data_IF_275839977430
#
_entry.id   IF_275839977430
#
_cell.length_a   1.000
_cell.length_b   1.000
_cell.length_c   1.000
_cell.angle_alpha   90.00
_cell.angle_beta   90.00
_cell.angle_gamma   90.00
#
_symmetry.space_group_name_H-M   'P 1'
#
loop_
_entity.id
_entity.type
_entity.pdbx_description
1 polymer ?
#
# COMPACT_ATOMS: atom_id res chain seq x y z
N UNK A 1 29.11 51.09 55.14
CA UNK A 1 30.23 50.63 54.82
C UNK A 1 30.03 49.16 54.37
N UNK A 2 30.88 49.77 53.00
CA UNK A 2 31.74 50.41 52.12
C UNK A 2 31.69 50.63 50.94
N UNK A 3 32.62 51.44 50.53
CA UNK A 3 32.62 51.79 48.87
C UNK A 3 33.67 50.87 47.84
N UNK A 4 32.65 50.68 46.59
CA UNK A 4 33.13 49.88 45.38
C UNK A 4 33.81 51.26 44.41
N UNK A 5 34.76 50.94 44.15
CA UNK A 5 35.86 51.58 43.30
C UNK A 5 36.11 50.83 41.68
N UNK A 6 35.85 51.85 40.58
CA UNK A 6 35.68 51.43 39.48
C UNK A 6 37.03 51.04 39.15
N UNK A 7 37.48 50.53 38.26
CA UNK A 7 38.35 49.88 37.20
C UNK A 7 38.19 50.58 35.88
N UNK A 8 38.27 51.78 35.77
CA UNK A 8 38.31 51.89 34.37
C UNK A 8 39.84 51.98 34.06
N UNK A 9 40.19 50.99 33.50
CA UNK A 9 41.80 50.94 32.96
C UNK A 9 41.76 51.77 31.51
N UNK A 10 42.95 52.74 31.98
CA UNK A 10 43.66 53.39 31.03
C UNK A 10 43.85 52.22 30.01
N UNK A 11 43.61 52.55 28.65
CA UNK A 11 43.97 52.26 27.40
C UNK A 11 45.18 52.78 26.85
N UNK A 12 46.49 51.90 26.38
CA UNK A 12 47.94 52.45 25.99
C UNK A 12 47.51 52.72 24.53
N UNK A 13 48.86 53.49 23.98
CA UNK A 13 48.31 53.95 22.56
C UNK A 13 48.51 52.35 21.69
N UNK A 14 49.02 51.44 22.17
CA UNK A 14 48.49 50.30 21.09
C UNK A 14 47.39 49.73 21.45
N UNK A 15 46.51 49.78 22.22
CA UNK A 15 45.36 49.68 21.62
C UNK A 15 44.61 50.96 21.15
N UNK A 16 44.96 51.77 21.06
CA UNK A 16 44.23 52.81 20.21
C UNK A 16 44.66 52.81 18.91
N UNK A 17 45.88 52.51 18.30
CA UNK A 17 46.77 52.11 16.99
C UNK A 17 45.76 50.54 16.57
N UNK A 18 45.60 49.48 17.59
CA UNK A 18 44.63 48.56 16.91
C UNK A 18 43.30 48.45 16.64
N UNK A 19 43.03 49.55 17.42
CA UNK A 19 41.20 50.04 17.35
C UNK A 19 41.40 50.47 16.45
N UNK A 20 42.42 51.68 15.69
CA UNK A 20 41.94 52.40 14.45
C UNK A 20 42.25 51.63 13.50
N UNK A 21 43.01 50.65 13.37
CA UNK A 21 43.16 49.19 12.46
C UNK A 21 42.63 48.61 11.85
N UNK A 22 41.48 47.95 12.65
CA UNK A 22 40.67 47.59 12.82
C UNK A 22 38.97 48.16 12.32
N UNK A 23 39.24 49.61 12.81
CA UNK A 23 38.23 50.58 12.27
C UNK A 23 38.11 50.86 11.00
N UNK A 24 39.52 51.05 10.70
CA UNK A 24 39.77 51.65 8.90
C UNK A 24 39.38 50.05 8.25
N UNK A 25 39.60 49.11 8.22
CA UNK A 25 39.50 47.82 7.64
C UNK A 25 38.20 47.28 7.70
N UNK A 26 37.56 47.61 8.89
CA UNK A 26 36.04 47.39 8.65
C UNK A 26 35.32 48.17 7.94
N UNK A 27 35.73 49.39 7.59
CA UNK A 27 35.18 50.72 6.09
C UNK A 27 35.21 50.40 5.05
N UNK A 28 36.62 49.31 4.60
CA UNK A 28 37.09 49.16 3.63
C UNK A 28 36.37 48.13 3.58
N UNK A 29 36.25 47.03 4.26
CA UNK A 29 35.15 45.96 4.00
C UNK A 29 33.63 46.66 3.81
N UNK A 30 33.08 47.30 4.65
CA UNK A 30 31.97 47.65 4.05
C UNK A 30 31.58 48.65 2.68
N UNK A 31 32.76 49.34 2.04
CA UNK A 31 33.03 50.18 1.03
C UNK A 31 32.97 49.20 -0.35
N UNK A 32 33.90 48.01 -0.58
CA UNK A 32 33.83 47.44 -1.47
C UNK A 32 32.80 46.41 -1.70
N UNK A 33 32.22 45.45 -0.65
CA UNK A 33 30.78 44.79 -1.00
C UNK A 33 30.13 45.28 -1.60
N UNK A 34 29.26 46.16 -0.93
CA UNK A 34 28.22 47.18 -2.25
C UNK A 34 28.23 47.09 -3.39
N UNK A 35 29.94 47.24 -3.48
CA UNK A 35 30.33 47.76 -5.04
C UNK A 35 30.51 46.28 -5.98
N UNK A 36 30.94 45.63 -5.13
CA UNK A 36 30.55 43.86 -6.59
C UNK A 36 29.64 43.55 -5.96
N UNK A 37 28.31 43.96 -5.55
CA UNK A 37 27.21 42.99 -5.26
C UNK A 37 25.87 43.44 -6.39
N UNK A 38 26.35 44.82 -7.10
CA UNK A 38 26.46 45.58 -8.15
C UNK A 38 26.66 45.36 -9.16
N UNK A 39 27.86 45.13 -9.43
CA UNK A 39 28.85 44.41 -10.56
C UNK A 39 28.59 43.22 -11.25
N UNK A 40 28.07 42.65 -10.52
CA UNK A 40 27.59 40.70 -10.24
C UNK A 40 26.39 40.57 -10.74
N UNK A 41 25.71 41.45 -11.05
CA UNK A 41 24.04 41.64 -11.31
C UNK A 41 24.18 41.95 -12.91
N UNK A 42 24.29 40.70 -13.52
CA UNK A 42 23.59 40.33 -14.88
C UNK A 42 22.23 40.88 -15.01
N UNK A 43 22.02 41.72 -15.73
CA UNK A 43 20.82 42.59 -16.13
C UNK A 43 20.15 41.33 -16.88
N UNK A 44 18.65 41.10 -16.09
CA UNK A 44 17.90 39.99 -16.28
C UNK A 44 17.50 40.19 -17.90
N UNK A 45 17.86 39.62 -18.69
CA UNK A 45 18.10 39.51 -20.14
C UNK A 45 16.42 39.65 -19.93
N UNK A 46 15.50 40.35 -20.51
CA UNK A 46 14.39 40.17 -20.99
C UNK A 46 14.89 39.78 -21.98
N UNK A 47 13.78 38.79 -21.64
CA UNK A 47 13.46 37.89 -22.75
C UNK A 47 11.98 38.33 -23.50
N UNK A 48 12.79 39.11 -24.85
CA UNK A 48 11.44 39.51 -25.35
C UNK A 48 10.88 37.85 -26.09
N UNK A 49 9.85 37.52 -25.43
CA UNK A 49 9.07 36.71 -26.02
C UNK A 49 8.24 37.24 -26.90
N UNK A 50 8.76 37.15 -28.18
CA UNK A 50 8.23 37.84 -29.32
C UNK A 50 6.85 36.49 -29.63
N UNK A 51 5.75 36.55 -28.83
CA UNK A 51 4.44 35.72 -28.96
C UNK A 51 4.17 36.08 -30.49
N UNK A 52 4.27 35.37 -31.12
CA UNK A 52 3.53 34.93 -32.82
C UNK A 52 1.92 34.50 -32.52
N UNK A 53 1.34 35.36 -32.36
CA UNK A 53 -0.16 35.43 -32.78
C UNK A 53 -0.59 34.30 -34.13
N UNK A 54 -0.51 33.19 -33.95
CA UNK A 54 -0.51 32.20 -34.62
C UNK A 54 -2.45 32.72 -35.47
N UNK A 55 -2.97 32.75 -36.32
CA UNK A 55 -4.30 33.38 -36.16
C UNK A 55 -4.79 31.52 -36.60
N UNK A 56 -5.89 31.31 -35.19
CA UNK A 56 -6.60 29.86 -35.72
C UNK A 56 -7.16 30.22 -37.21
N UNK A 57 -7.19 28.94 -37.70
CA UNK A 57 -7.75 28.85 -38.76
C UNK A 57 -9.43 29.32 -39.04
N UNK A 58 -9.53 29.62 -39.83
CA UNK A 58 -11.23 30.09 -40.09
C UNK A 58 -11.65 28.40 -39.97
N UNK A 59 -12.75 28.55 -38.88
CA UNK A 59 -13.18 27.37 -39.18
C UNK A 59 -14.06 27.39 -40.10
N UNK A 60 -14.28 26.68 -41.42
CA UNK A 60 -15.29 26.62 -42.42
C UNK A 60 -16.32 26.33 -41.89
N UNK A 61 -17.42 27.24 -41.59
CA UNK A 61 -18.85 27.20 -40.68
C UNK A 61 -19.35 26.17 -42.27
N UNK A 62 -19.72 24.75 -41.70
CA UNK A 62 -21.25 24.42 -42.01
C UNK A 62 -21.57 24.63 -40.33
N UNK A 63 -22.09 26.15 -40.38
CA UNK A 63 -23.20 26.33 -39.78
C UNK A 63 -24.31 25.18 -39.33
N UNK A 64 -23.91 24.22 -38.56
CA UNK A 64 -24.95 23.14 -38.32
C UNK A 64 -25.49 24.06 -37.02
N UNK A 65 -26.54 24.29 -37.43
CA UNK A 65 -27.51 24.44 -36.18
C UNK A 65 -28.00 23.24 -36.06
N UNK A 66 -27.36 23.15 -34.90
CA UNK A 66 -27.63 22.51 -33.77
C UNK A 66 -28.76 22.76 -33.09
N UNK A 67 -29.70 22.98 -33.17
CA UNK A 67 -31.03 22.75 -32.10
C UNK A 67 -30.09 21.69 -31.08
N UNK A 68 -29.88 22.18 -29.86
CA UNK A 68 -29.87 21.43 -28.56
C UNK A 68 -30.96 20.23 -28.58
N UNK A 69 -30.42 19.69 -29.34
CA UNK A 69 -31.09 17.44 -28.50
C UNK A 69 -30.90 17.86 -27.68
N UNK A 70 -31.46 18.41 -26.16
CA UNK A 70 -31.31 18.50 -24.64
C UNK A 70 -30.68 16.76 -24.93
N UNK A 71 -29.07 16.38 -24.72
CA UNK A 71 -28.98 15.64 -24.54
C UNK A 71 -29.56 14.79 -23.10
N UNK A 72 -29.66 13.20 -23.24
CA UNK A 72 -30.14 12.69 -21.57
C UNK A 72 -29.66 13.38 -20.67
N UNK A 73 -30.36 13.93 -19.86
CA UNK A 73 -30.22 14.76 -18.60
C UNK A 73 -30.32 13.73 -17.43
N UNK A 74 -29.16 13.26 -17.76
CA UNK A 74 -28.45 12.13 -16.41
C UNK A 74 -28.02 12.82 -15.45
N UNK A 75 -29.19 12.11 -13.96
CA UNK A 75 -29.05 12.26 -12.90
C UNK A 75 -28.11 11.45 -11.84
N UNK A 76 -27.34 11.65 -11.52
CA UNK A 76 -25.81 11.06 -11.30
C UNK A 76 -26.34 10.70 -9.52
N UNK A 77 -26.35 9.60 -8.82
CA UNK A 77 -26.67 9.18 -7.67
C UNK A 77 -25.18 8.46 -7.22
N UNK A 78 -24.46 8.54 -5.98
CA UNK A 78 -23.63 8.16 -5.63
C UNK A 78 -24.24 7.30 -4.39
N UNK A 79 -24.04 5.92 -4.55
CA UNK A 79 -24.43 4.67 -3.48
C UNK A 79 -24.04 5.24 -2.17
N UNK A 80 -24.82 5.30 -0.69
CA UNK A 80 -24.03 5.58 0.44
C UNK A 80 -23.93 3.88 1.13
N UNK A 81 -22.86 4.34 2.24
CA UNK A 81 -22.73 2.78 2.76
C UNK A 81 -23.96 2.48 3.22
N UNK A 82 -23.95 0.75 2.82
CA UNK A 82 -25.20 0.11 3.19
C UNK A 82 -26.33 -0.29 2.30
N UNK A 83 -26.20 1.05 1.62
CA UNK A 83 -27.82 1.51 0.51
C UNK A 83 -27.46 0.19 -0.60
N UNK A 84 -28.87 -0.18 -0.60
CA UNK A 84 -29.46 -1.24 -1.88
C UNK A 84 -29.44 -0.68 -2.94
N UNK A 85 -29.63 -1.33 -4.07
CA UNK A 85 -30.25 -0.92 -5.56
C UNK A 85 -31.44 -0.71 -5.25
N UNK A 86 -32.51 -1.36 -4.89
CA UNK A 86 -33.62 -1.67 -4.57
C UNK A 86 -33.84 -0.02 -3.90
N UNK A 87 -33.44 0.64 -3.08
CA UNK A 87 -33.59 1.68 -1.87
C UNK A 87 -33.22 2.79 -2.96
N UNK A 88 -31.96 2.64 -3.88
CA UNK A 88 -31.94 4.31 -4.98
C UNK A 88 -32.78 3.36 -6.33
N UNK A 89 -33.48 2.80 -6.51
CA UNK A 89 -34.51 2.81 -7.38
C UNK A 89 -35.54 3.78 -7.13
N UNK A 90 -36.18 2.97 -5.83
CA UNK A 90 -37.33 3.38 -5.35
C UNK A 90 -37.14 5.24 -4.87
N UNK A 91 -35.09 6.18 -4.61
CA UNK A 91 -35.49 7.27 -4.11
C UNK A 91 -35.04 8.04 -5.91
N UNK A 92 -35.19 7.58 -6.87
CA UNK A 92 -35.72 7.75 -8.44
C UNK A 92 -36.87 7.84 -8.73
N UNK A 93 -37.92 7.47 -7.94
CA UNK A 93 -38.99 6.62 -8.54
C UNK A 93 -39.41 5.76 -9.70
N UNK A 94 -38.32 5.03 -9.40
CA UNK A 94 -38.12 3.75 -10.51
C UNK A 94 -38.71 2.64 -9.95
N UNK A 95 -39.81 2.04 -11.28
CA UNK A 95 -40.67 0.80 -10.47
C UNK A 95 -38.96 -0.28 -9.72
N UNK A 96 -40.02 -1.12 -8.95
CA UNK A 96 -39.17 -2.50 -8.82
C UNK A 96 -38.80 -3.37 -9.83
N UNK A 97 -40.19 -3.37 -11.10
CA UNK A 97 -40.04 -4.45 -12.19
C UNK A 97 -39.36 -3.68 -12.88
N UNK A 98 -38.36 -2.40 -13.36
CA UNK A 98 -37.96 -1.79 -14.15
C UNK A 98 -36.55 -2.16 -13.72
N UNK A 99 -36.24 -2.46 -12.66
CA UNK A 99 -34.73 -2.64 -11.62
C UNK A 99 -34.22 -4.72 -12.35
N UNK A 100 -35.61 -5.16 -12.07
CA UNK A 100 -35.48 -6.61 -12.35
C UNK A 100 -34.79 -6.82 -13.98
N UNK A 101 -35.71 -5.85 -14.79
CA UNK A 101 -35.41 -5.76 -16.22
C UNK A 101 -34.20 -5.55 -16.29
N UNK A 102 -33.35 -4.50 -15.64
CA UNK A 102 -32.11 -4.13 -15.93
C UNK A 102 -31.00 -5.14 -15.21
N UNK A 103 -31.27 -5.77 -14.41
CA UNK A 103 -30.50 -6.85 -13.36
C UNK A 103 -30.54 -8.12 -14.67
N UNK A 104 -31.26 -8.28 -15.48
CA UNK A 104 -31.15 -9.30 -17.02
C UNK A 104 -29.68 -8.88 -17.86
N UNK A 105 -29.43 -7.64 -18.14
CA UNK A 105 -28.17 -7.54 -18.95
C UNK A 105 -27.18 -8.74 -17.99
N UNK A 106 -25.91 -8.69 -18.58
CA UNK A 106 -25.08 -9.75 -18.24
C UNK A 106 -24.20 -8.69 -17.20
N UNK A 107 -23.73 -7.37 -17.75
CA UNK A 107 -22.75 -6.62 -16.74
C UNK A 107 -23.65 -5.99 -15.99
N UNK A 108 -25.11 -6.04 -15.70
CA UNK A 108 -25.55 -5.37 -14.96
C UNK A 108 -25.56 -6.38 -13.39
N UNK A 109 -25.42 -7.63 -13.38
CA UNK A 109 -25.29 -8.71 -12.33
C UNK A 109 -24.74 -8.22 -11.58
N UNK A 110 -23.82 -7.25 -11.51
CA UNK A 110 -22.53 -7.14 -10.67
C UNK A 110 -23.10 -5.57 -9.63
N UNK A 111 -24.37 -5.16 -10.24
CA UNK A 111 -25.19 -4.11 -9.38
C UNK A 111 -26.10 -4.48 -8.24
N UNK A 112 -25.90 -5.95 -8.12
CA UNK A 112 -26.45 -6.71 -6.80
C UNK A 112 -25.06 -6.89 -5.55
N UNK A 113 -24.15 -6.36 -5.84
CA UNK A 113 -23.28 -5.96 -4.81
C UNK A 113 -22.46 -4.71 -5.47
N UNK A 114 -23.25 -3.67 -4.65
CA UNK A 114 -22.88 -2.25 -4.82
C UNK A 114 -21.86 -1.93 -3.70
N UNK A 115 -21.05 -1.02 -3.93
CA UNK A 115 -20.24 -0.35 -2.86
C UNK A 115 -20.44 1.03 -2.69
N UNK A 116 -20.12 1.40 -1.74
CA UNK A 116 -20.29 2.83 -1.13
C UNK A 116 -19.39 3.45 -1.87
N UNK A 117 -19.40 4.64 -2.73
CA UNK A 117 -18.66 5.76 -3.13
C UNK A 117 -19.17 5.53 -4.68
N UNK A 118 -19.71 4.05 -5.18
CA UNK A 118 -20.08 4.11 -6.32
C UNK A 118 -21.17 5.17 -7.45
N UNK A 119 -20.93 5.16 -8.40
CA UNK A 119 -21.96 6.24 -9.20
C UNK A 119 -22.61 5.40 -9.85
N UNK A 120 -24.05 5.76 -9.95
CA UNK A 120 -24.94 5.38 -11.05
C UNK A 120 -25.64 6.59 -11.71
N UNK A 121 -25.88 6.32 -12.72
CA UNK A 121 -25.96 7.32 -13.49
C UNK A 121 -27.74 7.11 -14.23
N UNK A 122 -28.59 7.75 -13.93
CA UNK A 122 -30.07 7.93 -14.54
C UNK A 122 -30.68 8.56 -15.50
N UNK A 123 -30.77 8.27 -16.55
CA UNK A 123 -31.80 9.02 -17.58
C UNK A 123 -33.52 8.64 -17.36
N UNK A 124 -34.03 9.49 -16.97
CA UNK A 124 -35.55 9.44 -16.66
C UNK A 124 -36.24 10.67 -17.48
N UNK A 125 -37.32 9.61 -18.33
CA UNK A 125 -38.41 10.44 -18.87
C UNK A 125 -39.08 12.22 -18.42
N UNK A 126 -39.62 12.72 -19.24
CA UNK A 126 -40.01 13.73 -17.93
C UNK A 126 -41.64 13.47 -16.80
N UNK A 127 -41.64 11.91 -17.90
CA UNK A 127 -43.39 11.28 -17.06
C UNK A 127 -42.62 10.13 -15.44
N UNK A 128 -41.24 10.53 -15.39
CA UNK A 128 -40.23 9.58 -14.42
C UNK A 128 -40.15 8.17 -14.56
N UNK A 129 -40.48 7.53 -16.57
CA UNK A 129 -39.43 6.02 -16.64
C UNK A 129 -38.40 6.49 -16.95
N UNK A 130 -37.66 5.12 -16.65
CA UNK A 130 -36.65 4.92 -16.62
C UNK A 130 -36.63 4.80 -18.20
N UNK A 131 -35.44 5.85 -19.10
CA UNK A 131 -35.12 5.55 -20.50
C UNK A 131 -33.87 5.34 -20.65
N UNK A 132 -32.64 5.25 -19.49
CA UNK A 132 -31.33 5.00 -19.57
C UNK A 132 -30.56 4.66 -17.98
N UNK A 133 -29.62 3.73 -18.18
CA UNK A 133 -29.01 3.41 -17.05
C UNK A 133 -27.50 3.58 -17.29
N UNK A 134 -26.47 4.07 -16.74
CA UNK A 134 -24.84 3.95 -16.40
C UNK A 134 -24.32 3.54 -15.33
N UNK A 135 -23.96 3.10 -15.53
CA UNK A 135 -22.92 2.67 -14.32
C UNK A 135 -21.29 2.31 -14.30
N UNK A 136 -20.28 1.84 -13.84
CA UNK A 136 -19.02 1.69 -14.01
C UNK A 136 -19.08 0.15 -12.94
N UNK A 137 -18.63 -0.66 -14.74
CA UNK A 137 -18.56 -2.17 -14.31
C UNK A 137 -17.73 -2.70 -13.63
N UNK A 138 -16.28 -2.04 -14.17
CA UNK A 138 -15.24 -2.12 -13.86
C UNK A 138 -14.22 -0.93 -13.77
N UNK A 139 -12.94 -0.88 -13.28
CA UNK A 139 -12.05 0.25 -13.64
C UNK A 139 -11.85 0.61 -14.62
N UNK A 140 -12.06 -0.45 -15.72
CA UNK A 140 -11.71 -0.16 -17.62
C UNK A 140 -12.90 0.12 -18.45
N UNK A 141 -14.12 -0.14 -17.78
CA UNK A 141 -15.22 -0.28 -18.38
C UNK A 141 -16.49 0.40 -17.60
N UNK A 142 -17.65 1.53 -18.81
CA UNK A 142 -18.52 1.95 -18.37
C UNK A 142 -19.85 1.38 -18.66
N UNK A 143 -20.57 0.76 -18.52
CA UNK A 143 -21.84 0.69 -18.83
C UNK A 143 -22.99 1.31 -19.53
N UNK A 144 -23.58 1.52 -20.12
CA UNK A 144 -24.72 2.20 -20.52
C UNK A 144 -25.95 1.66 -21.63
N UNK A 145 -27.00 1.28 -20.20
CA UNK A 145 -28.00 0.95 -20.77
C UNK A 145 -29.00 1.07 -21.11
N UNK A 146 -29.47 0.95 -22.35
CA UNK A 146 -30.46 1.53 -22.74
C UNK A 146 -32.35 1.32 -22.72
N UNK A 147 -33.27 1.26 -22.07
CA UNK A 147 -34.54 0.42 -21.80
C UNK A 147 -35.82 1.61 -22.97
N UNK A 148 -36.14 0.65 -23.75
CA UNK A 148 -37.12 0.80 -24.89
C UNK A 148 -37.78 -0.31 -24.98
N UNK A 149 -39.31 0.12 -24.92
CA UNK A 149 -40.42 -1.38 -25.47
C UNK A 149 -40.37 -2.47 -24.36
N UNK A 150 -39.70 -2.55 -23.26
CA UNK A 150 -39.51 -3.45 -22.69
C UNK A 150 -38.17 -4.66 -22.95
N UNK A 151 -37.22 -4.22 -23.93
CA UNK A 151 -36.24 -4.48 -24.24
C UNK A 151 -34.94 -3.88 -23.53
N UNK A 152 -33.67 -4.61 -22.82
CA UNK A 152 -32.84 -3.59 -22.27
C UNK A 152 -31.44 -4.10 -23.40
N UNK A 153 -30.91 -2.97 -23.92
CA UNK A 153 -29.93 -2.97 -24.96
C UNK A 153 -28.82 -2.09 -24.27
N UNK A 154 -27.53 -2.75 -24.40
CA UNK A 154 -26.27 -3.14 -23.42
C UNK A 154 -25.15 -2.43 -24.50
N UNK A 155 -24.59 -1.18 -23.95
CA UNK A 155 -23.38 -0.52 -24.67
C UNK A 155 -22.23 -0.41 -23.67
N UNK A 156 -20.91 -1.35 -23.99
CA UNK A 156 -19.85 -1.32 -22.90
C UNK A 156 -19.34 -0.46 -23.63
N UNK A 157 -18.69 0.90 -23.07
CA UNK A 157 -17.56 1.64 -22.98
C UNK A 157 -16.59 1.51 -22.41
N UNK A 158 -15.29 1.35 -23.20
CA UNK A 158 -14.05 0.63 -22.56
C UNK A 158 -12.81 1.93 -22.17
N UNK A 159 -12.87 1.95 -20.98
CA UNK A 159 -12.05 3.13 -20.34
C UNK A 159 -10.85 2.57 -20.18
N UNK A 160 -9.59 2.22 -21.07
CA UNK A 160 -8.69 2.06 -21.05
C UNK A 160 -7.51 2.14 -20.23
N UNK A 161 -6.94 1.29 -19.35
CA UNK A 161 -6.16 1.63 -17.98
C UNK A 161 -4.95 1.81 -18.44
N UNK A 162 -4.23 3.30 -17.95
CA UNK A 162 -2.63 3.74 -18.46
C UNK A 162 -1.82 3.09 -17.26
N UNK A 163 -0.84 2.44 -17.41
CA UNK A 163 0.40 2.22 -16.42
C UNK A 163 1.37 3.35 -16.54
N UNK A 164 1.76 3.81 -15.21
CA UNK A 164 2.79 4.88 -15.27
C UNK A 164 3.74 4.44 -14.73
N UNK A 165 4.97 4.70 -14.69
CA UNK A 165 6.22 4.13 -13.99
C UNK A 165 6.73 5.51 -13.55
N UNK A 166 6.50 5.61 -12.26
CA UNK A 166 6.92 7.29 -11.51
C UNK A 166 8.31 6.47 -10.39
N UNK A 167 8.67 7.48 -9.72
CA UNK A 167 9.67 7.18 -9.05
C UNK A 167 10.07 8.36 -7.78
N UNK A 168 10.01 8.07 -6.84
CA UNK A 168 9.79 8.76 -5.81
C UNK A 168 11.48 8.59 -4.59
N UNK A 169 11.64 9.31 -3.86
CA UNK A 169 12.84 9.50 -2.89
C UNK A 169 12.56 10.42 -1.67
N UNK A 170 13.17 10.07 -0.83
CA UNK A 170 12.95 10.81 0.55
C UNK A 170 13.99 10.66 1.18
N UNK A 171 14.34 11.42 2.28
CA UNK A 171 14.83 11.14 3.82
C UNK A 171 14.20 11.30 4.99
N UNK A 172 14.47 10.25 5.79
CA UNK A 172 13.95 10.40 6.79
C UNK A 172 14.04 11.14 7.98
N UNK A 173 13.59 11.89 8.22
CA UNK A 173 13.52 13.32 9.57
C UNK A 173 12.44 13.13 10.54
N UNK A 174 11.32 12.34 10.77
CA UNK A 174 10.35 11.64 11.85
C UNK A 174 9.82 10.55 11.50
N UNK A 175 8.90 10.08 10.36
CA UNK A 175 8.60 8.92 10.21
C UNK A 175 9.06 8.41 8.61
N UNK A 176 8.51 7.22 8.32
CA UNK A 176 8.75 6.93 6.94
C UNK A 176 7.40 7.45 6.27
N UNK A 177 5.90 7.54 7.20
CA UNK A 177 4.73 8.12 6.27
C UNK A 177 5.07 9.67 6.01
N UNK A 178 5.30 10.22 7.01
CA UNK A 178 5.98 11.70 6.94
C UNK A 178 6.96 12.01 5.40
N UNK A 179 7.68 11.30 5.17
CA UNK A 179 8.53 11.42 4.15
C UNK A 179 8.34 11.06 2.84
N UNK A 180 7.48 9.77 3.11
CA UNK A 180 6.40 9.27 1.73
C UNK A 180 5.97 10.20 1.23
N UNK A 181 5.29 10.57 2.09
CA UNK A 181 3.59 11.87 1.75
C UNK A 181 4.39 12.79 0.82
N UNK A 182 5.89 13.40 1.84
CA UNK A 182 6.46 14.54 1.28
C UNK A 182 6.74 14.26 -0.02
N UNK A 183 7.06 13.19 -0.34
CA UNK A 183 7.83 12.64 -1.97
C UNK A 183 7.03 12.16 -2.64
N UNK A 184 5.38 12.63 -2.64
CA UNK A 184 4.07 12.14 -3.08
C UNK A 184 3.87 10.62 -3.33
N UNK A 185 3.87 9.99 -2.53
CA UNK A 185 3.63 8.61 -2.41
C UNK A 185 2.22 8.56 -1.80
N UNK A 186 1.50 7.20 -2.34
CA UNK A 186 -0.21 7.56 -1.59
C UNK A 186 0.80 6.43 -0.31
N UNK A 187 -0.25 6.60 0.80
CA UNK A 187 -0.32 5.70 1.93
C UNK A 187 -0.33 4.25 1.64
N UNK A 188 -1.22 3.63 0.26
CA UNK A 188 -1.27 1.94 -0.39
C UNK A 188 0.61 2.11 -0.09
N UNK A 189 0.99 2.77 -1.15
CA UNK A 189 2.64 2.58 -1.66
C UNK A 189 3.55 2.60 -0.42
N UNK A 190 3.66 3.74 0.27
CA UNK A 190 4.00 3.25 1.79
C UNK A 190 4.36 2.23 2.31
N UNK A 191 2.77 1.69 2.91
CA UNK A 191 2.86 0.22 3.37
C UNK A 191 3.37 -0.93 1.89
N UNK A 192 2.91 -0.70 1.05
CA UNK A 192 3.52 -2.36 0.18
C UNK A 192 5.55 -1.66 0.22
N UNK A 193 5.90 -0.64 0.09
CA UNK A 193 7.01 -0.32 0.27
C UNK A 193 7.46 -0.87 1.94
N UNK A 194 7.07 -1.01 2.95
CA UNK A 194 7.21 -0.76 4.14
C UNK A 194 7.12 -2.53 4.37
N UNK A 195 5.97 -3.01 3.46
CA UNK A 195 6.36 -4.48 3.53
C UNK A 195 6.91 -5.45 2.69
N UNK A 196 7.66 -4.87 1.68
CA UNK A 196 8.74 -5.29 0.84
C UNK A 196 9.99 -5.85 2.31
N UNK A 197 10.15 -4.78 2.64
CA UNK A 197 11.66 -4.60 3.26
C UNK A 197 11.41 -5.44 5.29
N UNK A 198 9.83 -5.71 5.57
CA UNK A 198 9.45 -5.83 6.84
C UNK A 198 10.39 -7.53 7.27
N UNK A 199 11.22 -8.18 6.39
CA UNK A 199 11.60 -9.02 7.09
C UNK A 199 13.17 -8.68 7.56
N UNK A 200 13.74 -7.59 6.45
CA UNK A 200 15.21 -6.59 6.81
C UNK A 200 15.45 -5.92 7.82
N UNK A 201 14.54 -5.19 8.03
CA UNK A 201 14.08 -4.00 8.57
C UNK A 201 12.78 -4.08 9.63
N UNK A 202 13.07 -4.03 10.76
CA UNK A 202 12.41 -3.06 11.56
C UNK A 202 11.55 -1.75 11.52
N UNK A 203 10.35 -1.40 10.86
CA UNK A 203 10.03 0.16 10.42
C UNK A 203 9.79 1.01 12.02
N UNK A 204 9.50 -0.13 12.87
CA UNK A 204 9.60 0.84 14.32
C UNK A 204 10.94 1.09 15.42
N UNK A 205 11.42 0.12 14.80
CA UNK A 205 12.31 0.23 16.10
C UNK A 205 13.80 0.95 15.32
N UNK A 206 14.03 0.69 13.90
CA UNK A 206 15.10 0.85 12.99
C UNK A 206 15.20 1.58 12.59
N UNK A 207 14.26 2.95 12.01
CA UNK A 207 14.62 4.06 11.47
C UNK A 207 15.00 4.69 12.76
N UNK A 208 15.95 6.04 11.73
CA UNK A 208 16.68 6.43 12.44
C UNK A 208 16.63 8.13 11.47
N UNK A 209 17.16 9.23 12.14
CA UNK A 209 16.88 10.41 11.38
C UNK A 209 18.25 10.75 10.23
N UNK A 210 17.83 10.81 8.92
CA UNK A 210 19.04 10.77 8.09
C UNK A 210 18.75 9.34 7.00
N UNK A 211 18.05 8.23 7.61
CA UNK A 211 17.77 7.12 6.93
C UNK A 211 16.97 7.43 5.24
N UNK A 212 17.28 6.65 4.54
CA UNK A 212 16.44 7.48 2.58
C UNK A 212 15.87 6.25 2.10
N UNK A 213 15.16 6.03 1.34
CA UNK A 213 14.39 5.45 0.55
C UNK A 213 14.38 6.09 -0.92
N UNK A 214 14.67 5.13 -1.62
CA UNK A 214 14.02 5.16 -3.03
C UNK A 214 12.91 4.42 -3.92
N UNK A 215 12.57 4.91 -4.72
CA UNK A 215 11.30 3.85 -4.90
C UNK A 215 10.71 4.04 -6.67
N UNK A 216 11.12 2.75 -6.87
CA UNK A 216 10.00 3.14 -8.72
C UNK A 216 8.99 1.83 -8.06
N UNK A 217 7.83 2.66 -8.52
CA UNK A 217 6.71 2.06 -8.54
C UNK A 217 5.71 2.55 -9.64
N UNK A 218 4.37 1.67 -10.10
CA UNK A 218 3.58 1.97 -10.50
C UNK A 218 2.15 2.65 -10.26
N UNK A 219 1.57 3.77 -11.37
CA UNK A 219 0.86 4.34 -11.09
C UNK A 219 -0.26 3.77 -12.21
N UNK A 220 -1.80 3.46 -11.77
CA UNK A 220 -2.94 3.38 -12.96
C UNK A 220 -3.44 4.58 -13.01
N UNK A 221 -3.41 5.21 -14.06
CA UNK A 221 -4.09 6.11 -14.67
C UNK A 221 -5.52 5.72 -15.35
N UNK A 222 -6.42 6.53 -15.78
CA UNK A 222 -7.73 6.51 -16.94
C UNK A 222 -8.21 8.06 -17.21
N UNK A 223 -8.27 8.35 -18.16
CA UNK A 223 -8.67 9.43 -18.77
C UNK A 223 -7.97 10.59 -18.50
N UNK A 224 -6.28 10.04 -18.25
CA UNK A 224 -5.24 11.66 -18.00
C UNK A 224 -5.61 12.09 -16.31
N UNK A 225 -6.28 11.03 -15.71
CA UNK A 225 -6.14 11.30 -13.85
C UNK A 225 -5.43 10.28 -13.24
N UNK A 226 -5.28 10.33 -12.04
CA UNK A 226 -4.35 8.79 -10.66
C UNK A 226 -5.24 8.72 -10.65
N UNK A 227 -5.77 7.19 -10.74
CA UNK A 227 -6.94 6.37 -9.78
C UNK A 227 -6.41 5.75 -8.36
N UNK A 228 -4.97 5.48 -8.44
CA UNK A 228 -4.04 4.98 -8.10
C UNK A 228 -3.22 4.43 -7.82
N UNK A 229 -2.31 4.24 -6.85
CA UNK A 229 -1.01 3.25 -6.85
C UNK A 229 -1.33 1.85 -7.66
N UNK A 230 -0.20 1.13 -8.72
CA UNK A 230 -0.55 0.05 -8.78
C UNK A 230 0.73 -0.92 -7.97
N UNK A 231 1.69 -1.17 -7.87
CA UNK A 231 2.87 -1.94 -7.19
C UNK A 231 4.07 -1.11 -6.88
N UNK A 232 4.78 -1.50 -5.86
CA UNK A 232 6.35 -1.24 -6.19
C UNK A 232 7.04 -2.13 -7.15
N UNK A 233 7.85 -1.68 -7.84
CA UNK A 233 8.70 -2.73 -8.92
C UNK A 233 9.82 -2.87 -8.75
N UNK A 234 10.36 -1.41 -7.79
CA UNK A 234 12.07 -1.95 -7.11
C UNK A 234 12.07 -0.53 -5.85
N UNK A 235 12.47 -1.07 -5.06
CA UNK A 235 12.88 -0.04 -4.10
C UNK A 235 14.36 -0.55 -3.65
N UNK A 236 14.67 0.96 -3.03
CA UNK A 236 16.23 0.60 -1.99
C UNK A 236 16.30 1.44 -0.82
N UNK A 237 16.33 0.96 0.35
CA UNK A 237 16.36 1.65 1.62
C UNK A 237 17.76 1.94 2.40
N UNK A 238 18.10 2.47 2.82
CA UNK A 238 19.95 3.19 3.63
C UNK A 238 19.14 3.21 5.12
N UNK A 239 19.15 2.03 5.67
CA UNK A 239 18.65 1.54 6.99
C UNK A 239 20.28 1.76 8.27
N UNK A 240 20.69 2.94 8.49
CA UNK A 240 21.52 3.08 9.75
C UNK A 240 23.14 2.47 8.92
N UNK A 241 23.15 2.75 7.92
CA UNK A 241 24.05 3.02 6.50
C UNK A 241 24.57 1.93 5.78
N UNK A 242 23.47 1.05 6.01
CA UNK A 242 23.40 -0.21 5.34
C UNK A 242 22.19 0.04 4.36
N UNK A 243 22.70 -0.72 2.76
CA UNK A 243 21.39 -0.57 1.80
C UNK A 243 21.11 -1.89 2.07
N UNK A 244 19.77 -1.89 1.46
CA UNK A 244 18.69 -2.82 0.87
C UNK A 244 17.65 -2.81 -0.11
N UNK A 245 17.96 -3.48 -1.03
CA UNK A 245 17.41 -3.28 -2.36
C UNK A 245 16.58 -4.68 -2.78
N UNK A 246 15.01 -4.24 -3.19
CA UNK A 246 14.68 -5.08 -3.08
C UNK A 246 13.78 -5.02 -4.87
N UNK A 247 13.82 -5.50 -5.55
CA UNK A 247 12.99 -5.61 -6.72
C UNK A 247 11.80 -7.34 -7.08
N UNK A 248 10.89 -6.46 -7.89
CA UNK A 248 9.63 -7.26 -8.04
C UNK A 248 10.22 -7.88 -9.36
N UNK A 249 10.29 -9.44 -9.40
CA UNK A 249 10.57 -9.95 -10.05
C UNK A 249 8.99 -11.28 -10.07
N UNK A 250 8.98 -11.94 -11.77
CA UNK A 250 7.70 -12.90 -11.88
C UNK A 250 8.57 -14.35 -12.22
N UNK A 251 8.03 -15.42 -10.87
CA UNK A 251 8.47 -16.31 -10.66
C UNK A 251 7.03 -17.64 -10.53
N UNK A 252 7.38 -18.47 -11.75
CA UNK A 252 5.88 -19.18 -11.61
C UNK A 252 4.40 -18.58 -11.83
N UNK A 253 4.40 -17.71 -12.66
CA UNK A 253 3.07 -16.80 -12.52
C UNK A 253 2.87 -16.29 -11.51
N UNK A 254 3.83 -15.79 -10.62
CA UNK A 254 3.59 -15.39 -9.10
C UNK A 254 4.67 -13.86 -9.20
N UNK A 255 4.30 -12.40 -8.78
CA UNK A 255 5.14 -11.73 -8.24
C UNK A 255 5.80 -11.67 -7.31
N UNK A 256 6.77 -11.75 -7.23
CA UNK A 256 8.02 -11.80 -5.61
C UNK A 256 9.34 -10.42 -5.53
N UNK A 257 9.40 -10.70 -4.36
CA UNK A 257 10.72 -9.32 -4.54
C UNK A 257 11.80 -10.23 -4.07
N UNK A 258 12.66 -9.65 -4.38
CA UNK A 258 14.39 -10.31 -4.30
C UNK A 258 15.30 -9.48 -4.09
N UNK A 259 16.52 -9.41 -3.53
CA UNK A 259 17.50 -8.69 -3.15
C UNK A 259 18.25 -9.13 -4.43
N UNK A 260 19.17 -8.57 -4.73
CA UNK A 260 20.24 -7.94 -5.84
C UNK A 260 21.08 -9.37 -5.72
N UNK A 261 20.86 -10.32 -4.38
CA UNK A 261 21.78 -12.11 -5.15
C UNK A 261 20.44 -13.08 -5.76
N UNK A 262 19.48 -12.39 -5.37
CA UNK A 262 18.53 -13.19 -5.70
C UNK A 262 17.67 -13.73 -5.03
N UNK A 263 17.98 -13.57 -3.37
CA UNK A 263 16.91 -14.23 -2.73
C UNK A 263 15.90 -13.63 -2.26
N UNK A 264 15.23 -14.20 -1.96
CA UNK A 264 13.62 -13.88 -1.54
C UNK A 264 13.40 -12.80 -0.36
N UNK A 265 12.44 -12.12 -0.56
CA UNK A 265 12.72 -10.76 0.85
C UNK A 265 11.03 -11.18 1.38
N UNK A 266 10.28 -12.10 0.94
CA UNK A 266 9.11 -12.73 1.92
C UNK A 266 9.55 -13.72 3.40
N UNK A 267 9.19 -13.20 4.18
CA UNK A 267 8.87 -14.23 5.61
C UNK A 267 8.18 -15.44 4.76
N UNK A 268 8.49 -16.64 4.65
CA UNK A 268 8.37 -17.64 4.35
C UNK A 268 6.71 -17.70 5.63
N UNK A 269 7.38 -17.51 6.84
CA UNK A 269 6.00 -17.48 7.83
C UNK A 269 6.01 -16.22 8.69
N UNK A 270 4.91 -16.46 9.07
CA UNK A 270 4.79 -15.14 10.31
C UNK A 270 4.61 -16.23 11.88
N UNK A 271 5.22 -15.59 12.78
CA UNK A 271 5.59 -16.58 13.76
C UNK A 271 4.56 -16.43 14.69
N UNK A 272 3.73 -15.17 14.70
CA UNK A 272 2.44 -15.13 15.93
C UNK A 272 1.63 -14.63 14.54
N UNK A 273 -0.12 -15.07 14.11
CA UNK A 273 -1.02 -15.73 13.32
C UNK A 273 -1.74 -14.70 14.04
N UNK A 274 -1.84 -13.57 14.52
CA UNK A 274 -2.89 -12.90 16.06
C UNK A 274 -2.51 -11.55 16.70
N UNK A 275 -2.94 -10.25 16.44
CA UNK A 275 -2.81 -9.49 16.42
C UNK A 275 -2.99 -9.26 18.32
N UNK A 276 -2.13 -8.50 19.02
CA UNK A 276 -2.30 -8.47 20.48
C UNK A 276 -2.20 -9.37 20.98
N UNK A 277 -1.65 -10.50 21.20
CA UNK A 277 -2.42 -11.47 21.79
C UNK A 277 -0.82 -11.79 23.06
N UNK A 278 -1.02 -12.37 24.06
CA UNK A 278 -0.01 -13.14 25.10
C UNK A 278 -0.10 -14.39 25.07
N UNK A 279 1.52 -14.31 24.50
CA UNK A 279 1.72 -16.62 25.06
C UNK A 279 1.64 -17.01 26.38
N UNK A 280 -0.10 -17.46 26.74
CA UNK A 280 -0.31 -18.29 27.36
C UNK A 280 0.72 -19.54 27.84
N UNK A 281 0.84 -20.08 26.57
CA UNK A 281 1.63 -21.29 27.06
C UNK A 281 2.53 -21.80 25.92
N UNK A 282 3.52 -22.94 26.09
CA UNK A 282 4.91 -22.40 25.14
C UNK A 282 4.43 -23.92 24.68
N UNK A 283 4.88 -24.13 23.49
CA UNK A 283 5.44 -25.15 23.06
C UNK A 283 6.45 -26.51 23.79
N UNK A 284 5.56 -27.40 24.58
CA UNK A 284 6.83 -28.40 26.05
C UNK A 284 5.99 -29.78 25.18
N UNK A 285 7.18 -30.64 24.69
CA UNK A 285 7.12 -31.95 24.34
C UNK A 285 7.08 -32.45 25.40
N UNK A 286 7.73 -32.42 26.56
CA UNK A 286 8.06 -32.93 28.13
C UNK A 286 7.02 -32.27 28.92
N UNK A 287 5.70 -31.66 28.34
CA UNK A 287 5.08 -30.87 29.63
C UNK A 287 4.51 -31.75 30.67
N UNK A 288 4.71 -32.35 31.99
CA UNK A 288 4.17 -33.24 33.00
C UNK A 288 2.90 -32.47 33.59
N UNK A 289 2.08 -33.24 33.81
CA UNK A 289 0.62 -32.95 34.37
C UNK A 289 0.89 -32.65 35.65
N UNK A 290 0.60 -31.84 36.24
CA UNK A 290 0.59 -31.30 38.06
C UNK A 290 0.29 -32.53 38.94
N UNK A 291 -0.76 -33.19 38.33
CA UNK A 291 -1.22 -34.00 39.31
C UNK A 291 -1.27 -35.39 39.22
N UNK A 292 -0.98 -35.83 37.91
CA UNK A 292 -1.19 -37.60 37.30
C UNK A 292 0.50 -37.98 37.27
N UNK A 293 1.15 -36.99 37.08
CA UNK A 293 2.94 -37.34 37.06
C UNK A 293 3.41 -37.70 35.37
N UNK A 294 1.96 -37.78 34.49
CA UNK A 294 2.05 -38.24 33.32
C UNK A 294 2.68 -37.03 32.14
N UNK A 295 3.02 -37.16 31.33
CA UNK A 295 4.00 -36.32 29.86
C UNK A 295 2.76 -36.09 29.37
N UNK A 296 1.52 -35.05 29.12
CA UNK A 296 0.97 -34.56 28.36
C UNK A 296 1.86 -33.49 27.27
N UNK A 297 2.13 -33.93 26.24
CA UNK A 297 3.21 -32.97 25.70
C UNK A 297 2.33 -31.63 24.68
N UNK A 298 2.54 -30.36 24.96
CA UNK A 298 1.88 -29.46 24.03
C UNK A 298 2.57 -29.01 22.65
N UNK A 299 1.87 -29.20 22.12
CA UNK A 299 2.33 -29.76 20.26
C UNK A 299 2.22 -28.23 19.61
N UNK A 300 1.63 -27.08 20.14
CA UNK A 300 1.98 -25.80 19.93
C UNK A 300 2.07 -25.04 20.26
N UNK A 301 1.63 -23.81 20.37
CA UNK A 301 1.31 -22.32 21.62
C UNK A 301 0.35 -21.74 21.75
N UNK A 302 0.34 -21.70 22.52
CA UNK A 302 -1.49 -20.87 23.41
C UNK A 302 -1.16 -19.42 23.20
N UNK A 303 -2.07 -18.75 22.10
CA UNK A 303 -1.91 -17.19 22.41
C UNK A 303 -3.51 -16.55 23.18
N UNK A 304 -3.25 -16.67 24.75
CA UNK A 304 -4.55 -15.42 24.54
C UNK A 304 -5.10 -14.36 24.34
N UNK A 305 -6.42 -14.45 23.92
CA UNK A 305 -7.33 -13.33 23.28
C UNK A 305 -8.38 -13.12 23.18
N UNK A 306 -9.02 -12.24 23.25
CA UNK A 306 -10.75 -12.34 23.73
C UNK A 306 -11.46 -12.85 22.50
N UNK A 307 -12.59 -13.59 22.75
CA UNK A 307 -13.30 -14.13 21.54
C UNK A 307 -13.38 -13.40 20.73
N UNK A 308 -13.28 -13.30 19.07
CA UNK A 308 -13.51 -12.63 18.40
C UNK A 308 -12.68 -12.23 18.05
N UNK A 309 -11.18 -12.28 18.47
CA UNK A 309 -9.86 -11.59 17.77
C UNK A 309 -9.61 -12.27 16.57
N UNK A 310 -9.09 -11.63 15.02
CA UNK A 310 -9.45 -12.41 13.85
C UNK A 310 -7.80 -12.84 14.08
N UNK A 311 -7.57 -14.15 13.68
CA UNK A 311 -6.69 -15.02 13.03
C UNK A 311 -6.37 -15.15 11.96
N UNK A 312 -4.96 -14.67 11.71
CA UNK A 312 -4.67 -14.73 10.32
C UNK A 312 -3.75 -16.13 9.35
N UNK A 313 -3.86 -16.04 8.81
CA UNK A 313 -2.82 -17.31 8.06
C UNK A 313 -1.21 -16.81 8.49
N UNK A 314 -0.40 -17.82 8.44
CA UNK A 314 1.17 -17.39 8.65
C UNK A 314 1.73 -17.73 7.36
N UNK A 315 1.24 -18.22 6.82
CA UNK A 315 1.87 -17.91 5.27
C UNK A 315 1.00 -18.54 4.23
N UNK A 316 1.41 -18.29 2.89
CA UNK A 316 0.43 -18.44 1.74
C UNK A 316 0.37 -19.71 1.81
N UNK A 317 -0.31 -20.31 1.76
CA UNK A 317 -1.38 -22.11 0.88
C UNK A 317 -2.47 -22.51 0.36
N UNK A 318 -3.09 -23.31 0.89
CA UNK A 318 -4.22 -23.93 0.43
C UNK A 318 -4.73 -24.72 1.73
N UNK A 319 -6.11 -24.18 2.07
CA UNK A 319 -6.89 -24.59 3.10
C UNK A 319 -6.82 -26.50 3.18
N UNK A 320 -6.57 -27.19 3.93
CA UNK A 320 -6.31 -28.70 3.58
C UNK A 320 -7.53 -29.19 4.94
N UNK A 321 -7.87 -28.56 5.79
CA UNK A 321 -9.10 -28.69 7.01
C UNK A 321 -9.72 -27.42 7.08
N UNK A 322 -10.77 -27.77 7.41
CA UNK A 322 -11.79 -26.61 7.80
C UNK A 322 -13.31 -27.20 8.40
N UNK A 323 -13.18 -27.12 9.50
CA UNK A 323 -14.47 -27.69 10.55
C UNK A 323 -14.10 -27.87 12.00
N UNK A 324 -15.05 -28.78 12.38
CA UNK A 324 -14.69 -29.82 14.15
C UNK A 324 -13.81 -30.65 14.47
N UNK A 325 -12.82 -30.49 14.79
CA UNK A 325 -11.86 -31.57 14.95
C UNK A 325 -11.43 -31.96 16.16
N UNK A 326 -12.50 -32.52 16.98
CA UNK A 326 -12.00 -33.20 18.87
C UNK A 326 -11.79 -32.66 19.52
N UNK A 327 -10.54 -32.69 20.08
CA UNK A 327 -10.19 -31.46 21.48
C UNK A 327 -9.91 -30.51 20.74
N UNK A 328 -9.38 -30.14 19.70
CA UNK A 328 -9.12 -28.71 18.69
C UNK A 328 -10.11 -27.73 18.62
N UNK A 329 -11.94 -28.49 18.53
CA UNK A 329 -12.94 -27.84 18.64
C UNK A 329 -12.72 -27.57 16.94
N UNK A 330 -13.61 -25.96 16.66
CA UNK A 330 -13.47 -25.56 15.32
C UNK A 330 -11.57 -25.02 15.16
N UNK A 331 -11.09 -25.56 13.53
CA UNK A 331 -10.06 -25.64 13.08
C UNK A 331 -9.82 -25.41 11.56
N UNK A 332 -9.00 -24.71 11.24
CA UNK A 332 -8.31 -24.64 10.10
C UNK A 332 -6.82 -25.46 10.17
N UNK A 333 -6.70 -26.14 9.45
CA UNK A 333 -5.05 -26.59 8.29
C UNK A 333 -4.83 -25.95 7.29
N UNK A 334 -3.92 -25.33 7.25
CA UNK A 334 -3.66 -24.66 5.83
C UNK A 334 -2.03 -25.79 5.72
N UNK A 335 -2.56 -26.22 4.47
CA UNK A 335 -0.93 -26.76 3.69
C UNK A 335 -0.47 -25.95 2.95
N UNK A 336 1.13 -25.81 3.19
CA UNK A 336 1.66 -24.35 2.36
C UNK A 336 2.75 -25.37 1.54
N UNK A 337 2.77 -26.55 1.11
CA UNK A 337 3.49 -27.27 0.45
C UNK A 337 4.84 -27.65 0.57
N UNK A 338 5.50 -28.34 0.53
CA UNK A 338 6.92 -29.12 0.81
C UNK A 338 6.91 -29.71 2.19
N UNK A 339 5.30 -30.23 2.53
CA UNK A 339 5.58 -30.77 3.83
C UNK A 339 5.06 -29.84 4.94
N UNK A 340 5.19 -28.73 4.68
CA UNK A 340 5.12 -27.71 5.72
C UNK A 340 3.46 -27.41 5.62
N UNK A 341 2.65 -27.49 7.23
CA UNK A 341 1.53 -27.44 7.71
C UNK A 341 1.12 -26.37 8.58
N UNK A 342 0.41 -25.67 9.04
CA UNK A 342 -0.27 -25.05 10.27
C UNK A 342 -1.37 -25.22 10.60
N UNK A 343 -1.41 -25.60 11.72
CA UNK A 343 -3.01 -25.79 12.45
C UNK A 343 -3.84 -24.43 13.25
N UNK A 344 -4.93 -23.92 13.61
CA UNK A 344 -5.30 -23.44 13.85
C UNK A 344 -6.50 -23.69 14.75
N UNK A 345 -6.64 -23.82 16.03
CA UNK A 345 -8.05 -24.20 16.80
C UNK A 345 -8.51 -23.64 17.87
N UNK A 346 -9.17 -23.83 18.53
CA UNK A 346 -10.23 -23.31 19.33
C UNK A 346 -11.19 -22.00 18.62
N UNK A 347 -11.58 -22.22 17.52
CA UNK A 347 -11.98 -20.81 16.80
C UNK A 347 -13.08 -21.29 17.43
N UNK A 348 -13.83 -19.70 17.48
CA UNK A 348 -15.42 -19.41 17.73
C UNK A 348 -16.44 -19.34 16.45
N UNK A 349 -15.48 -18.45 15.06
CA UNK A 349 -16.15 -18.49 13.96
C UNK A 349 -14.50 -19.50 13.06
N UNK A 350 -15.40 -19.93 12.26
CA UNK A 350 -14.26 -20.06 10.94
C UNK A 350 -14.65 -18.64 9.76
N UNK A 351 -13.57 -18.45 9.08
CA UNK A 351 -13.80 -17.23 8.05
C UNK A 351 -14.63 -17.79 7.06
N UNK A 352 -14.76 -17.34 5.65
CA UNK A 352 -15.00 -17.81 4.48
C UNK A 352 -14.50 -19.16 4.16
N UNK A 353 -13.54 -19.20 4.19
CA UNK A 353 -12.43 -20.29 3.59
C UNK A 353 -13.07 -21.48 3.85
N UNK A 354 -12.83 -22.46 2.83
CA UNK A 354 -13.35 -23.92 2.67
C UNK A 354 -12.27 -24.57 2.29
N UNK A 355 -12.41 -26.30 2.44
CA UNK A 355 -11.16 -26.64 2.12
C UNK A 355 -10.92 -26.89 0.27
N UNK A 356 -9.76 -26.92 0.24
CA UNK A 356 -9.08 -25.94 -1.23
C UNK A 356 -9.12 -24.82 -1.40
N UNK A 357 -9.35 -23.87 -0.29
CA UNK A 357 -9.49 -22.74 -0.59
C UNK A 357 -7.76 -21.91 -0.79
N UNK A 358 -7.54 -21.35 -1.70
CA UNK A 358 -6.40 -20.81 -1.38
C UNK A 358 -6.18 -19.42 -0.56
N UNK A 359 -4.91 -19.20 0.55
CA UNK A 359 -4.82 -18.22 1.23
C UNK A 359 -3.56 -17.63 1.18
N UNK A 360 -3.54 -16.22 1.36
CA UNK A 360 -2.52 -15.66 1.54
C UNK A 360 -1.74 -15.17 2.90
N UNK A 361 -0.90 -15.26 3.09
CA UNK A 361 -0.04 -14.90 4.43
C UNK A 361 -1.18 -13.43 4.74
N UNK A 362 -1.18 -13.12 5.98
CA UNK A 362 -1.78 -12.38 6.65
C UNK A 362 -3.49 -12.23 6.66
N UNK A 363 -4.32 -13.26 5.56
CA UNK A 363 -5.43 -12.88 5.68
C UNK A 363 -6.10 -13.79 7.03
N UNK A 364 -6.84 -13.01 6.63
CA UNK A 364 -8.15 -13.59 8.76
C UNK A 364 -8.55 -15.06 7.85
N UNK A 365 -8.58 -15.90 8.53
CA UNK A 365 -9.16 -17.44 8.54
C UNK A 365 -10.04 -17.45 9.63
N UNK A 366 -10.08 -16.76 10.36
CA UNK A 366 -11.08 -17.31 11.70
C UNK A 366 -11.00 -16.34 12.66
N UNK A 367 -11.42 -16.62 14.10
CA UNK A 367 -11.62 -15.95 14.87
C UNK A 367 -11.70 -16.60 16.73
N UNK A 368 -11.02 -16.16 17.16
CA UNK A 368 -10.72 -17.00 18.38
C UNK A 368 -11.85 -17.15 19.23
N UNK A 369 -11.96 -18.00 19.56
CA UNK A 369 -13.18 -18.61 20.73
C UNK A 369 -12.51 -19.84 21.85
N UNK A 370 -13.02 -20.06 22.51
CA UNK A 370 -13.40 -21.19 23.91
C UNK A 370 -13.48 -22.93 22.79
N UNK A 371 -13.60 -23.09 21.80
CA UNK A 371 -14.24 -24.57 21.42
C UNK A 371 -13.37 -25.68 21.58
N UNK A 372 -14.07 -26.95 21.51
CA UNK A 372 -13.48 -27.69 22.03
C UNK A 372 -12.69 -28.11 23.47
N UNK A 373 -11.93 -28.48 23.49
CA UNK A 373 -10.76 -28.66 24.77
C UNK A 373 -10.27 -27.06 25.19
N UNK A 374 -10.58 -26.37 25.53
CA UNK A 374 -10.02 -25.05 26.01
C UNK A 374 -10.63 -24.51 27.48
N UNK A 375 -9.68 -24.49 28.42
CA UNK A 375 -10.17 -23.77 29.52
C UNK A 375 -10.60 -22.14 29.44
N UNK A 376 -10.14 -21.26 28.31
CA UNK A 376 -10.65 -19.77 28.12
C UNK A 376 -10.44 -19.86 26.55
N UNK A 377 -11.17 -18.01 26.15
CA UNK A 377 -10.82 -17.69 25.07
C UNK A 377 -9.25 -17.87 24.54
N UNK A 378 -8.77 -18.42 23.45
CA UNK A 378 -7.06 -18.25 23.06
C UNK A 378 -7.33 -19.28 21.89
N UNK A 379 -6.00 -18.79 21.03
CA UNK A 379 -5.90 -19.71 19.57
C UNK A 379 -4.53 -20.54 20.13
N UNK A 380 -4.93 -22.27 19.63
CA UNK A 380 -4.38 -22.68 19.60
C UNK A 380 -3.37 -23.20 18.25
N UNK A 381 -2.35 -22.77 18.70
CA UNK A 381 -1.52 -22.26 17.00
C UNK A 381 -0.03 -23.53 17.10
N UNK A 382 -0.82 -24.77 16.01
CA UNK A 382 0.73 -25.58 15.62
C UNK A 382 1.58 -25.15 14.44
N UNK A 383 2.66 -26.04 14.22
CA UNK A 383 3.53 -25.64 13.11
C UNK A 383 4.12 -27.15 12.81
N UNK A 384 4.03 -27.83 11.76
CA UNK A 384 4.48 -29.00 11.58
C UNK A 384 5.24 -29.29 10.11
N UNK A 385 6.08 -30.16 10.17
CA UNK A 385 6.68 -30.55 9.05
C UNK A 385 7.06 -31.69 8.59
N UNK A 386 6.45 -32.34 7.70
CA UNK A 386 5.90 -33.84 7.19
C UNK A 386 5.76 -34.52 8.33
N UNK A 387 4.48 -33.56 9.08
CA UNK A 387 3.65 -34.19 10.15
C UNK A 387 4.14 -33.91 11.26
N UNK A 388 5.23 -33.99 11.72
CA UNK A 388 6.50 -33.87 12.88
C UNK A 388 6.16 -32.18 13.33
N UNK A 389 5.32 -32.07 14.49
CA UNK A 389 5.36 -30.61 15.43
C UNK A 389 6.60 -30.23 15.50
N UNK A 390 6.57 -29.05 15.10
CA UNK A 390 7.62 -28.01 16.02
C UNK A 390 7.70 -27.06 16.75
N UNK A 391 8.37 -26.17 17.65
CA UNK A 391 8.02 -25.25 18.21
C UNK A 391 7.56 -24.00 17.08
N UNK A 392 6.43 -23.41 16.99
CA UNK A 392 6.45 -22.29 16.12
C UNK A 392 7.20 -21.25 16.17
N UNK A 393 7.95 -21.06 17.86
CA UNK A 393 8.74 -19.42 18.12
C UNK A 393 9.94 -19.69 17.39
N UNK A 394 10.62 -20.97 17.55
CA UNK A 394 12.07 -21.41 17.52
C UNK A 394 12.61 -21.93 15.99
N UNK A 395 11.28 -22.12 14.96
CA UNK A 395 11.11 -23.33 13.49
C UNK A 395 12.20 -21.94 12.89
N UNK A 396 13.16 -22.19 12.71
CA UNK A 396 14.04 -21.28 11.41
C UNK A 396 13.48 -21.79 10.44
N UNK A 397 13.03 -21.12 9.90
CA UNK A 397 12.62 -21.87 8.19
C UNK A 397 13.92 -21.94 7.44
N UNK A 398 14.45 -22.91 6.76
CA UNK A 398 15.08 -22.60 5.64
C UNK A 398 15.38 -21.36 4.91
N UNK A 399 16.27 -20.66 4.78
CA UNK A 399 16.20 -19.21 4.12
C UNK A 399 15.74 -19.34 2.68
N UNK A 400 14.67 -19.06 1.73
CA UNK A 400 13.79 -19.54 0.87
C UNK A 400 15.76 -19.47 -0.54
N UNK A 401 15.35 -20.66 -1.27
CA UNK A 401 16.66 -20.85 -1.83
C UNK A 401 16.55 -19.51 -2.58
N UNK A 402 17.96 -18.70 -2.71
CA UNK A 402 18.15 -18.03 -4.30
C UNK A 402 17.86 -18.34 -5.19
N UNK A 403 17.19 -17.59 -6.33
CA UNK A 403 17.40 -17.81 -7.68
C UNK A 403 19.00 -18.26 -8.16
N UNK A 404 18.74 -19.53 -8.94
CA UNK A 404 20.12 -20.00 -9.62
C UNK A 404 20.19 -20.02 -11.28
N UNK A 405 21.11 -20.28 -11.86
CA UNK A 405 21.13 -20.59 -13.08
C UNK A 405 20.34 -19.73 -14.04
N UNK A 406 19.33 -20.37 -14.76
CA UNK A 406 18.21 -19.50 -15.74
C UNK A 406 17.47 -19.14 -15.29
N UNK A 407 17.24 -18.91 -14.06
CA UNK A 407 16.14 -18.05 -13.22
C UNK A 407 16.69 -17.08 -12.83
N UNK A 408 17.72 -16.87 -12.06
CA UNK A 408 19.00 -15.63 -12.24
C UNK A 408 19.51 -14.99 -13.29
N UNK A 409 19.43 -15.50 -14.40
CA UNK A 409 19.92 -14.76 -15.49
C UNK A 409 18.27 -14.05 -16.13
N UNK A 410 17.43 -14.53 -15.99
CA UNK A 410 15.99 -14.30 -16.38
C UNK A 410 15.74 -12.81 -15.25
N UNK A 411 16.16 -13.21 -14.22
CA UNK A 411 16.05 -11.88 -12.94
C UNK A 411 17.04 -11.20 -13.62
N UNK A 412 18.27 -10.97 -13.54
CA UNK A 412 18.79 -9.98 -13.79
C UNK A 412 18.53 -9.24 -15.05
N UNK A 413 18.45 -9.80 -16.50
CA UNK A 413 17.77 -9.16 -17.71
C UNK A 413 16.37 -8.21 -17.15
N UNK A 414 15.33 -9.28 -16.73
CA UNK A 414 14.24 -8.44 -16.46
C UNK A 414 13.89 -7.09 -15.16
N UNK A 415 14.99 -7.33 -14.04
CA UNK A 415 14.99 -6.15 -13.34
C UNK A 415 16.15 -5.12 -13.90
N UNK A 416 16.47 -5.32 -14.25
CA UNK A 416 17.54 -3.84 -14.60
C UNK A 416 17.23 -2.59 -15.18
N UNK A 417 16.39 -2.73 -15.77
CA UNK A 417 15.15 -1.11 -16.22
C UNK A 417 15.10 -0.87 -14.77
N UNK A 418 14.39 -1.25 -13.94
CA UNK A 418 13.97 -1.10 -12.80
C UNK A 418 15.39 -0.63 -12.05
N UNK A 419 15.90 -1.16 -11.86
CA UNK A 419 17.30 -1.30 -11.13
C UNK A 419 18.21 -0.09 -11.63
N UNK A 420 18.68 0.62 -12.53
CA UNK A 420 19.07 1.41 -13.53
C UNK A 420 18.12 2.53 -13.38
N UNK A 421 16.44 3.15 -13.20
CA UNK A 421 15.88 3.90 -12.43
C UNK A 421 15.77 4.38 -10.75
N UNK A 422 16.19 3.03 -10.34
CA UNK A 422 16.74 3.52 -8.77
C UNK A 422 18.25 4.57 -9.01
N UNK A 423 19.25 4.07 -9.44
CA UNK A 423 20.52 4.58 -9.54
C UNK A 423 20.62 5.79 -10.21
N UNK A 424 19.41 6.27 -11.56
CA UNK A 424 19.40 7.30 -11.39
C UNK A 424 19.16 8.25 -10.57
N UNK A 425 18.00 8.23 -9.48
CA UNK A 425 17.57 9.20 -8.85
C UNK A 425 18.97 9.68 -7.86
N UNK A 426 19.48 8.47 -7.68
CA UNK A 426 20.71 8.29 -6.51
C UNK A 426 21.64 9.26 -7.34
N UNK A 427 21.74 9.77 -8.37
CA UNK A 427 23.19 10.39 -8.75
C UNK A 427 22.40 11.31 -9.16
N UNK A 428 21.32 12.24 -9.63
CA UNK A 428 20.65 13.52 -9.98
C UNK A 428 20.15 13.86 -7.95
N UNK A 429 20.36 13.28 -6.61
CA UNK A 429 20.56 13.77 -5.86
C UNK A 429 21.82 14.09 -5.04
N UNK A 430 22.79 13.31 -5.61
CA UNK A 430 24.66 13.25 -4.99
C UNK A 430 24.84 14.91 -5.38
N UNK A 431 24.29 14.92 -7.21
CA UNK A 431 24.65 16.36 -7.31
C UNK A 431 24.58 17.70 -6.89
N UNK A 432 23.04 17.63 -6.24
CA UNK A 432 22.57 18.37 -5.80
C UNK A 432 22.75 19.03 -4.22
N UNK A 433 23.69 18.22 -3.65
CA UNK A 433 24.72 18.66 -2.54
C UNK A 433 25.95 18.80 -2.51
#
# INVERSE_FOLDING_TARGET
>A
MQHNPSPLGRWSREHWVLAGLCASLGTLVLTIIPGFASAMREPAAQENLTTLSLPLPPLEGKAATSAAARGPAWQTVTVQNGQTLGEIFQQMGVPASVMYLVLESPSAKNLTRLRAGAQLAFDLTEDGALRGLAFERDEAARVELAIAGGEVTENVIERPLERRTMVASGEITSSLYAAGAQAGLSNAAINQMANVFSYDIDFTQDLRDGDRFQVVYEEIWRDGERLRSGGIVAASFLNRGKEFTAVRFERNGKQEYFDLTGRPLKKSFMRMPIEFARISSRFNPRRKHPVLGTVRAHKGVDYAAATGTPIMAAGDGRVSFAGWQNGYGRTIIIDHGKGHTTLYAHMSRLGRYKVGSRVQQGTTIGYVGATGLASGPHLHYEFRINGAHRDPLTVTMPKPEPLAGSEMVAFRAATAPALAQLKRVEGVRLAAR
#
